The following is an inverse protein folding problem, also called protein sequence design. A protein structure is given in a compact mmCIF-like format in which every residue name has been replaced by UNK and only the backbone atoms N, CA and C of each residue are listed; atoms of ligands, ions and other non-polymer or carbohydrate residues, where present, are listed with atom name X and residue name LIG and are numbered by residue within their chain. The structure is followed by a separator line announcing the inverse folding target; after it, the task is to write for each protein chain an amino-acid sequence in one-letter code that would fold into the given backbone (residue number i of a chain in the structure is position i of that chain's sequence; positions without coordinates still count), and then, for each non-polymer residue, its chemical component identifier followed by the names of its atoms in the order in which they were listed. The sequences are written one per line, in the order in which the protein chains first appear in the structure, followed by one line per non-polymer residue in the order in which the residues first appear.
data_IF_693879384091
#
_entry.id   IF_693879384091
#
_cell.length_a   1.000
_cell.length_b   1.000
_cell.length_c   1.000
_cell.angle_alpha   90.00
_cell.angle_beta   90.00
_cell.angle_gamma   90.00
#
_symmetry.space_group_name_H-M   'P 1'
#
loop_
_entity.id
_entity.type
_entity.pdbx_description
1 polymer ?
#
# COMPACT_ATOMS: atom_id res chain seq x y z
N UNK A 1 29.98 23.45 15.08
CA UNK A 1 29.71 24.84 15.25
C UNK A 1 30.10 25.83 14.60
N UNK A 2 30.25 26.20 13.97
CA UNK A 2 30.21 27.86 13.24
C UNK A 2 29.11 28.20 13.12
N UNK A 3 28.06 27.05 12.68
CA UNK A 3 26.80 27.78 11.99
C UNK A 3 25.78 28.37 12.99
N UNK A 4 26.45 27.79 14.66
CA UNK A 4 25.81 27.88 15.83
C UNK A 4 26.33 29.24 16.83
N UNK A 5 27.65 29.12 15.88
CA UNK A 5 28.30 30.48 16.65
C UNK A 5 27.53 31.61 16.01
N UNK A 6 27.59 31.88 14.54
CA UNK A 6 26.97 33.06 13.60
C UNK A 6 25.52 33.15 14.34
N UNK A 7 24.71 31.86 14.17
CA UNK A 7 23.37 32.15 14.68
C UNK A 7 23.07 32.54 15.66
N UNK A 8 24.14 32.13 17.16
CA UNK A 8 23.75 32.89 18.53
C UNK A 8 24.13 34.23 18.51
N UNK A 9 25.25 34.52 17.81
CA UNK A 9 25.90 36.02 17.87
C UNK A 9 24.72 37.68 17.71
N UNK A 10 23.92 37.64 16.82
CA UNK A 10 22.96 38.42 16.80
C UNK A 10 21.83 38.17 17.48
N UNK A 11 21.47 37.28 18.43
CA UNK A 11 20.27 37.03 19.28
C UNK A 11 20.44 37.57 20.49
N UNK A 12 21.21 37.98 20.73
CA UNK A 12 21.49 38.38 22.14
C UNK A 12 22.80 39.42 22.27
N UNK A 13 22.77 40.58 23.06
CA UNK A 13 23.77 41.25 23.16
C UNK A 13 24.54 41.49 24.46
N UNK A 14 23.83 40.05 25.21
CA UNK A 14 24.33 39.78 27.02
C UNK A 14 25.27 38.81 27.30
N UNK A 15 26.20 37.94 26.20
CA UNK A 15 26.54 36.63 25.87
C UNK A 15 28.03 37.29 26.57
N UNK A 16 28.10 36.52 27.80
CA UNK A 16 29.30 36.54 28.60
C UNK A 16 30.76 36.65 27.35
N UNK A 17 31.60 37.83 27.38
CA UNK A 17 33.25 37.81 26.65
C UNK A 17 33.98 36.36 27.06
N UNK A 18 33.77 35.43 27.95
CA UNK A 18 34.42 34.40 28.05
C UNK A 18 33.37 33.40 27.03
N UNK A 19 32.03 33.17 27.09
CA UNK A 19 31.05 32.39 26.29
C UNK A 19 31.58 32.92 24.78
N UNK A 20 31.77 34.33 24.40
CA UNK A 20 32.18 34.28 22.85
C UNK A 20 33.76 34.27 22.95
N UNK A 21 34.23 33.80 23.96
CA UNK A 21 35.54 33.17 23.41
C UNK A 21 35.98 31.70 23.02
N UNK A 22 34.75 31.04 23.71
CA UNK A 22 34.32 29.15 23.82
C UNK A 22 33.87 29.21 21.95
N UNK A 23 32.98 30.35 21.72
CA UNK A 23 32.50 30.34 20.67
C UNK A 23 33.07 31.04 19.49
N UNK A 24 34.71 30.99 19.95
CA UNK A 24 35.95 31.25 18.35
C UNK A 24 36.66 30.04 17.94
N UNK A 25 36.57 28.94 19.03
CA UNK A 25 38.00 27.65 18.50
C UNK A 25 37.34 27.00 17.97
N UNK A 26 37.66 26.10 17.21
CA UNK A 26 36.95 25.08 17.27
C UNK A 26 36.50 24.06 17.64
N UNK A 27 35.87 22.65 17.41
CA UNK A 27 34.68 22.00 18.69
C UNK A 27 35.64 21.88 19.59
N UNK A 28 35.19 22.23 20.96
CA UNK A 28 35.44 22.24 22.25
C UNK A 28 35.73 20.67 22.90
N UNK A 29 37.31 20.38 22.93
CA UNK A 29 37.30 19.07 23.79
C UNK A 29 36.41 18.78 24.80
N UNK A 30 36.00 19.14 25.24
CA UNK A 30 34.55 19.32 26.26
C UNK A 30 33.36 19.99 25.60
N UNK A 31 32.85 18.74 24.96
CA UNK A 31 31.62 19.72 24.13
C UNK A 31 30.33 19.65 25.63
N UNK A 32 30.00 18.74 26.48
CA UNK A 32 29.78 18.99 27.66
C UNK A 32 29.46 20.57 28.30
N UNK A 33 30.77 20.89 28.35
CA UNK A 33 30.84 21.99 28.91
C UNK A 33 30.01 22.98 28.40
N UNK A 34 30.60 23.10 26.88
CA UNK A 34 30.04 24.38 25.68
C UNK A 34 28.35 23.92 26.26
N UNK A 35 27.49 23.29 26.20
CA UNK A 35 26.22 23.44 26.55
C UNK A 35 25.68 23.34 27.65
N UNK A 36 26.70 23.29 28.45
CA UNK A 36 26.57 23.61 30.02
C UNK A 36 26.37 25.32 30.42
N UNK A 37 27.52 25.93 29.50
CA UNK A 37 27.40 27.28 29.68
C UNK A 37 26.41 27.70 28.68
N UNK A 38 26.33 27.46 27.33
CA UNK A 38 25.46 27.71 26.43
C UNK A 38 23.89 27.83 27.60
N UNK A 39 23.25 26.73 28.42
CA UNK A 39 22.36 26.87 29.24
C UNK A 39 22.22 28.18 30.44
N UNK A 40 23.54 28.33 31.18
CA UNK A 40 23.57 29.44 31.75
C UNK A 40 23.43 30.60 31.00
N UNK A 41 23.86 30.73 30.14
CA UNK A 41 23.79 32.24 29.33
C UNK A 41 22.52 32.49 28.59
N UNK A 42 21.65 30.94 27.98
CA UNK A 42 20.26 31.33 27.53
C UNK A 42 19.18 31.74 29.11
N UNK A 43 19.67 30.73 29.95
CA UNK A 43 18.91 31.28 31.24
C UNK A 43 19.02 32.77 31.78
N UNK A 44 19.99 33.34 31.06
CA UNK A 44 20.03 35.31 31.44
C UNK A 44 18.87 36.06 30.36
N UNK A 45 18.95 35.47 29.35
CA UNK A 45 18.07 36.14 27.95
C UNK A 45 16.66 36.06 28.53
N UNK A 46 16.31 37.66 28.83
CA UNK A 46 14.81 37.85 28.99
C UNK A 46 13.77 37.84 28.25
N UNK A 47 14.03 37.14 27.02
CA UNK A 47 12.91 37.21 26.02
C UNK A 47 13.19 35.55 25.36
N UNK A 48 11.81 34.88 24.86
CA UNK A 48 12.04 33.78 24.02
C UNK A 48 12.81 33.86 23.09
N UNK A 49 13.96 32.57 22.46
CA UNK A 49 14.85 32.80 22.13
C UNK A 49 14.15 31.31 20.91
N UNK A 50 14.16 31.33 19.89
CA UNK A 50 13.73 30.69 18.45
C UNK A 50 15.32 30.05 18.15
N UNK A 51 15.57 28.43 18.37
CA UNK A 51 16.84 28.09 17.85
C UNK A 51 16.15 27.02 16.35
N UNK A 52 16.57 27.09 15.22
CA UNK A 52 16.12 26.43 14.23
C UNK A 52 17.36 25.50 13.49
N UNK A 53 17.33 24.08 13.74
CA UNK A 53 18.26 23.34 13.21
C UNK A 53 17.63 22.81 11.75
N UNK A 54 17.95 23.17 10.77
CA UNK A 54 17.20 22.74 9.44
C UNK A 54 17.98 21.32 8.75
N UNK A 55 17.88 20.61 8.19
CA UNK A 55 18.27 19.43 7.56
C UNK A 55 19.23 18.81 8.32
N UNK A 56 18.96 18.45 10.09
CA UNK A 56 19.44 17.79 11.44
C UNK A 56 20.06 16.50 10.94
N UNK A 57 19.67 15.98 9.77
CA UNK A 57 20.14 14.51 9.03
C UNK A 57 21.65 14.71 8.69
N UNK A 58 21.61 15.35 8.57
CA UNK A 58 23.25 16.14 8.01
C UNK A 58 24.23 15.87 9.37
N UNK A 59 23.90 16.27 10.14
CA UNK A 59 24.59 15.75 11.61
C UNK A 59 24.97 14.01 12.05
N UNK A 60 25.83 13.59 11.77
CA UNK A 60 26.40 12.57 12.02
C UNK A 60 27.07 12.20 13.25
N UNK A 61 28.00 12.82 13.86
CA UNK A 61 28.93 12.96 15.34
C UNK A 61 27.69 13.00 16.67
N UNK A 62 28.16 11.64 17.40
CA UNK A 62 27.02 10.91 18.08
C UNK A 62 27.41 12.04 19.14
N UNK A 63 28.21 12.73 19.66
CA UNK A 63 28.96 13.88 20.53
C UNK A 63 27.86 14.78 20.77
N UNK A 64 27.96 15.54 19.35
CA UNK A 64 26.55 16.18 19.10
C UNK A 64 24.82 16.17 19.86
N UNK A 65 24.90 14.46 19.16
CA UNK A 65 23.04 14.22 19.73
C UNK A 65 23.41 14.07 21.09
N UNK A 66 24.43 14.07 21.50
CA UNK A 66 24.36 13.46 23.17
C UNK A 66 24.05 14.80 24.08
N UNK A 67 25.08 16.13 23.34
CA UNK A 67 24.68 17.32 23.93
C UNK A 67 23.61 18.14 23.94
N UNK A 68 23.14 17.91 22.24
CA UNK A 68 21.75 18.32 21.83
C UNK A 68 20.85 17.73 22.96
N UNK A 69 20.54 16.17 23.26
CA UNK A 69 19.59 15.52 24.34
C UNK A 69 20.03 16.51 25.76
N UNK A 70 20.97 16.76 25.94
CA UNK A 70 21.50 17.19 27.04
C UNK A 70 21.29 18.66 27.62
N UNK A 71 21.35 19.44 26.18
CA UNK A 71 20.65 21.03 26.18
C UNK A 71 19.10 20.95 25.87
N UNK A 72 18.08 20.06 25.24
CA UNK A 72 16.87 19.87 25.40
C UNK A 72 16.40 19.26 27.12
N UNK A 73 17.28 18.98 28.09
CA UNK A 73 17.16 18.45 29.06
C UNK A 73 17.24 19.51 30.30
N UNK A 74 17.91 20.17 30.00
CA UNK A 74 17.83 21.72 30.85
C UNK A 74 17.86 22.96 30.10
N UNK A 75 16.58 22.96 29.40
CA UNK A 75 16.94 24.04 28.51
C UNK A 75 16.10 24.66 29.37
N UNK A 76 15.96 25.98 29.16
CA UNK A 76 15.38 27.32 30.22
C UNK A 76 14.33 27.56 29.46
N UNK A 77 12.97 27.91 30.17
CA UNK A 77 11.66 28.26 29.46
C UNK A 77 11.50 29.15 28.71
N UNK A 78 12.85 29.74 28.45
CA UNK A 78 12.87 30.56 27.26
C UNK A 78 13.31 30.09 25.82
N UNK A 79 13.77 29.10 25.84
CA UNK A 79 14.54 28.49 24.73
C UNK A 79 13.48 27.25 23.92
N UNK A 80 12.81 27.88 23.04
CA UNK A 80 11.84 27.09 21.70
C UNK A 80 13.06 26.93 20.81
N UNK A 81 13.14 24.99 20.91
CA UNK A 81 14.51 24.28 19.43
C UNK A 81 12.99 23.99 18.23
N UNK A 82 13.61 24.26 16.93
CA UNK A 82 12.45 23.62 16.03
C UNK A 82 13.22 23.13 15.12
N UNK A 83 14.04 21.48 15.30
CA UNK A 83 13.97 20.93 13.89
C UNK A 83 13.75 20.57 12.77
N UNK A 84 14.13 20.75 11.32
CA UNK A 84 13.88 20.61 10.29
C UNK A 84 14.73 19.43 9.95
N UNK A 85 14.12 17.88 9.92
CA UNK A 85 14.79 16.69 9.62
C UNK A 85 14.37 15.95 8.39
N UNK A 86 14.66 15.31 7.90
CA UNK A 86 14.11 13.86 6.61
C UNK A 86 13.72 12.96 8.02
N UNK A 87 15.32 12.54 8.37
CA UNK A 87 15.01 11.47 9.19
C UNK A 87 14.45 11.53 10.90
N UNK A 88 14.23 10.82 11.90
CA UNK A 88 13.84 10.84 13.47
C UNK A 88 14.94 11.20 13.88
N UNK A 89 15.38 12.20 14.24
CA UNK A 89 16.47 12.73 15.26
C UNK A 89 17.17 11.74 16.40
N UNK A 90 18.75 11.32 16.34
CA UNK A 90 18.69 10.09 17.63
C UNK A 90 18.98 10.92 18.94
N UNK A 91 18.00 11.55 19.62
CA UNK A 91 17.73 12.56 20.72
C UNK A 91 16.65 11.46 21.28
N UNK A 92 16.77 11.58 22.94
CA UNK A 92 16.06 11.40 24.25
C UNK A 92 14.61 12.00 24.39
N UNK A 93 13.67 11.79 23.26
CA UNK A 93 12.54 12.81 22.76
C UNK A 93 10.76 12.70 24.36
N UNK A 94 11.29 11.03 23.88
CA UNK A 94 9.76 10.26 25.58
C UNK A 94 9.82 11.08 26.28
N UNK A 95 10.72 11.87 26.93
CA UNK A 95 10.12 12.77 27.96
C UNK A 95 9.50 14.12 27.70
N UNK A 96 10.18 14.27 27.18
CA UNK A 96 9.18 16.09 25.97
C UNK A 96 7.57 15.42 25.79
N UNK A 97 7.78 14.32 25.13
CA UNK A 97 6.54 13.51 24.71
C UNK A 97 5.46 13.82 25.68
N UNK A 98 5.71 13.14 27.12
CA UNK A 98 5.22 12.94 28.11
C UNK A 98 5.03 14.29 29.44
N UNK A 99 5.58 15.63 28.80
CA UNK A 99 5.38 16.64 29.60
C UNK A 99 4.81 17.69 28.37
N UNK A 100 3.93 17.14 27.52
CA UNK A 100 3.64 18.07 26.45
C UNK A 100 4.29 19.02 25.85
N UNK A 101 5.61 18.98 26.53
CA UNK A 101 6.88 19.61 25.37
C UNK A 101 7.00 19.49 24.05
N UNK A 102 6.31 18.60 23.42
CA UNK A 102 6.76 18.38 21.95
C UNK A 102 5.97 18.58 20.86
N UNK A 103 6.16 18.69 19.99
CA UNK A 103 5.10 18.59 19.11
C UNK A 103 5.90 17.82 17.57
N UNK A 104 5.56 17.25 17.27
CA UNK A 104 5.82 16.64 15.82
C UNK A 104 5.48 16.65 15.18
N UNK A 105 5.32 16.98 13.71
CA UNK A 105 4.80 17.57 12.47
C UNK A 105 5.24 16.20 11.48
N UNK A 106 4.62 14.97 11.06
CA UNK A 106 5.09 14.26 10.05
C UNK A 106 4.62 14.11 8.97
N UNK A 107 5.13 13.66 7.64
CA UNK A 107 4.54 13.35 6.25
C UNK A 107 3.37 13.94 6.52
N UNK A 108 2.45 12.55 7.10
CA UNK A 108 1.05 12.94 6.91
C UNK A 108 0.47 14.08 7.05
N UNK A 109 1.05 15.47 8.07
CA UNK A 109 0.29 16.29 8.12
C UNK A 109 1.11 17.42 7.13
N UNK A 110 2.17 17.26 6.68
CA UNK A 110 2.75 17.94 5.63
C UNK A 110 2.41 17.64 4.17
N UNK A 111 1.62 16.86 4.47
CA UNK A 111 1.03 16.40 3.28
C UNK A 111 -0.37 17.63 2.91
N UNK A 112 0.07 18.44 1.82
CA UNK A 112 -1.35 19.42 1.54
C UNK A 112 -2.73 18.52 1.16
N UNK A 113 -3.85 19.02 2.04
CA UNK A 113 -5.34 18.45 1.83
C UNK A 113 -5.89 19.45 0.77
N UNK A 114 -6.99 19.03 0.17
CA UNK A 114 -7.82 19.50 -1.12
C UNK A 114 -8.09 21.36 -0.56
N UNK A 115 -8.22 21.56 0.77
CA UNK A 115 -7.91 23.33 0.85
C UNK A 115 -7.02 23.77 1.33
N UNK A 116 -5.67 23.40 1.77
CA UNK A 116 -4.40 23.74 1.56
C UNK A 116 -3.73 24.10 0.19
N UNK A 117 -4.10 23.10 -0.92
CA UNK A 117 -4.22 23.21 -1.97
C UNK A 117 -4.18 24.01 -2.90
N UNK A 118 -5.42 24.06 -2.40
CA UNK A 118 -6.86 25.54 -3.40
C UNK A 118 -5.90 26.79 -2.65
N UNK A 119 -5.69 26.98 -1.19
CA UNK A 119 -5.11 28.13 -0.86
C UNK A 119 -3.59 28.53 -1.37
N UNK A 120 -2.86 27.78 -1.39
CA UNK A 120 -1.61 27.68 -1.76
C UNK A 120 -1.80 28.08 -3.62
N UNK A 121 -2.17 27.05 -4.46
CA UNK A 121 -2.52 27.55 -5.82
C UNK A 121 -3.31 29.14 -6.26
N UNK A 122 -4.28 29.23 -5.53
CA UNK A 122 -4.64 30.40 -5.80
C UNK A 122 -3.61 31.60 -6.33
N UNK A 123 -2.91 31.34 -4.82
CA UNK A 123 -1.83 32.51 -4.45
C UNK A 123 -0.87 32.71 -5.28
N UNK A 124 0.00 31.71 -5.86
CA UNK A 124 1.33 31.16 -5.80
C UNK A 124 1.74 30.52 -7.74
N UNK A 125 0.30 30.09 -8.05
CA UNK A 125 0.83 30.29 -9.81
C UNK A 125 -0.71 30.46 -10.90
N UNK A 126 -1.63 30.43 -10.25
CA UNK A 126 -3.26 30.93 -10.84
C UNK A 126 -3.19 29.52 -11.78
N UNK A 127 -3.11 28.15 -10.83
CA UNK A 127 -3.67 26.72 -11.28
C UNK A 127 -5.23 26.96 -11.80
N UNK A 128 -5.94 26.35 -12.57
CA UNK A 128 -7.38 25.94 -12.10
C UNK A 128 -7.67 24.93 -11.27
N UNK A 129 -8.57 25.61 -10.35
CA UNK A 129 -9.14 24.77 -9.50
C UNK A 129 -9.51 23.17 -9.60
N UNK A 130 -9.89 22.98 -10.73
CA UNK A 130 -10.11 21.73 -11.59
C UNK A 130 -9.52 20.81 -11.55
N UNK A 131 -8.12 20.97 -11.76
CA UNK A 131 -6.57 20.58 -12.31
C UNK A 131 -6.16 20.12 -10.55
N UNK A 132 -6.24 20.54 -9.03
CA UNK A 132 -6.11 20.30 -7.92
C UNK A 132 -6.08 18.84 -7.80
N UNK A 133 -7.64 18.06 -7.42
CA UNK A 133 -7.84 16.85 -7.30
C UNK A 133 -6.92 16.08 -7.85
N UNK A 134 -6.43 16.23 -9.13
CA UNK A 134 -5.68 15.38 -10.16
C UNK A 134 -4.17 15.12 -9.53
N UNK A 135 -3.48 16.71 -9.18
CA UNK A 135 -2.50 16.95 -8.72
C UNK A 135 -2.00 16.08 -7.18
N UNK A 136 -3.08 16.36 -6.74
CA UNK A 136 -2.96 15.64 -5.28
C UNK A 136 -2.80 13.60 -5.67
N UNK A 137 -3.96 13.90 -6.35
CA UNK A 137 -4.03 12.17 -6.51
C UNK A 137 -2.79 11.55 -7.35
N UNK A 138 -1.98 12.28 -8.05
CA UNK A 138 -0.42 12.03 -8.73
C UNK A 138 0.01 12.19 -7.28
N UNK A 139 0.54 13.28 -6.61
CA UNK A 139 1.90 13.58 -5.47
C UNK A 139 1.65 12.95 -4.38
N UNK A 140 0.11 12.65 -3.91
CA UNK A 140 -0.78 12.64 -2.85
C UNK A 140 -0.11 13.37 -1.54
N UNK A 141 -0.55 14.85 -2.50
CA UNK A 141 -0.52 15.97 -1.55
C UNK A 141 0.91 16.40 -0.99
N UNK A 142 2.20 16.07 -2.07
CA UNK A 142 3.46 16.32 -1.49
C UNK A 142 3.69 17.46 -2.26
N UNK A 143 3.89 18.48 -1.47
CA UNK A 143 4.08 20.06 -1.67
C UNK A 143 5.18 20.10 -2.87
N UNK A 144 6.25 19.49 -2.67
CA UNK A 144 7.07 19.87 -3.68
C UNK A 144 6.94 19.33 -5.52
N UNK A 145 6.26 17.83 -4.90
CA UNK A 145 5.50 17.37 -6.53
C UNK A 145 4.93 18.11 -6.79
N UNK A 146 3.88 19.19 -5.76
CA UNK A 146 2.80 19.33 -6.62
C UNK A 146 3.30 21.23 -7.42
N UNK A 147 4.46 21.49 -6.74
CA UNK A 147 4.68 22.52 -6.87
C UNK A 147 5.80 22.23 -8.27
N UNK A 148 6.25 21.22 -8.60
CA UNK A 148 6.84 20.67 -10.05
C UNK A 148 6.16 20.64 -10.63
N UNK A 149 4.91 19.53 -10.66
CA UNK A 149 3.89 19.24 -11.32
C UNK A 149 3.07 20.64 -12.10
N UNK A 150 2.84 21.69 -11.05
CA UNK A 150 2.43 22.73 -11.69
C UNK A 150 3.33 23.58 -11.98
N UNK A 151 4.51 23.92 -12.13
CA UNK A 151 5.47 24.30 -12.51
C UNK A 151 5.31 24.17 -14.60
N UNK A 152 5.02 22.72 -15.42
CA UNK A 152 4.76 22.34 -16.18
C UNK A 152 3.68 23.25 -16.96
N UNK A 153 4.32 23.80 -18.33
CA UNK A 153 3.79 24.52 -19.37
C UNK A 153 2.51 23.97 -20.01
N UNK A 154 2.43 23.32 -19.57
CA UNK A 154 0.54 22.28 -19.98
C UNK A 154 -0.04 22.22 -19.00
N UNK A 155 0.28 22.13 -17.71
CA UNK A 155 -0.39 21.67 -16.43
C UNK A 155 -2.34 22.17 -16.43
N UNK A 156 -2.64 22.82 -17.44
CA UNK A 156 -3.66 23.12 -17.35
C UNK A 156 -4.50 21.97 -18.06
N UNK A 157 -3.68 21.30 -19.42
CA UNK A 157 -3.98 20.45 -20.05
C UNK A 157 -4.15 18.93 -19.82
N UNK A 158 -4.85 17.66 -20.10
CA UNK A 158 -5.24 16.57 -19.69
C UNK A 158 -3.44 15.66 -20.38
N UNK A 159 -2.80 16.37 -21.24
CA UNK A 159 -1.29 15.88 -21.88
C UNK A 159 -0.42 16.31 -20.79
N UNK A 160 -0.42 17.50 -20.51
CA UNK A 160 0.72 18.30 -19.40
C UNK A 160 1.36 17.68 -18.20
N UNK A 161 0.37 16.38 -17.93
CA UNK A 161 0.83 15.52 -16.99
C UNK A 161 2.45 14.70 -17.14
N UNK A 162 2.34 14.52 -18.57
CA UNK A 162 3.37 13.40 -18.92
C UNK A 162 4.88 14.76 -18.65
N UNK A 163 4.50 16.49 -19.24
CA UNK A 163 5.90 17.40 -19.16
C UNK A 163 5.79 17.29 -17.00
N UNK A 164 4.89 17.26 -16.64
CA UNK A 164 5.12 17.30 -15.04
C UNK A 164 5.91 16.53 -14.71
N UNK A 165 5.54 14.90 -14.77
CA UNK A 165 6.30 13.34 -14.55
C UNK A 165 7.25 13.87 -15.23
N UNK A 166 7.87 14.52 -16.41
CA UNK A 166 9.50 14.45 -16.73
C UNK A 166 10.23 15.47 -15.73
N UNK A 167 9.68 16.52 -14.91
CA UNK A 167 10.34 17.90 -13.90
C UNK A 167 10.25 16.78 -13.01
N UNK A 168 9.34 16.35 -12.22
CA UNK A 168 9.39 15.44 -11.02
C UNK A 168 10.50 14.25 -11.35
N UNK A 169 10.37 13.61 -12.35
CA UNK A 169 11.69 12.06 -12.48
C UNK A 169 12.92 12.98 -12.35
N UNK A 170 12.97 14.13 -13.05
CA UNK A 170 14.17 14.72 -12.77
C UNK A 170 14.76 14.89 -11.51
N UNK A 171 14.06 15.32 -10.60
CA UNK A 171 14.27 15.94 -9.34
C UNK A 171 14.42 14.41 -8.69
N UNK A 172 14.04 13.24 -8.36
CA UNK A 172 14.35 12.32 -7.91
C UNK A 172 15.25 11.69 -8.67
N UNK A 173 15.85 11.81 -9.44
CA UNK A 173 17.17 11.71 -10.28
C UNK A 173 17.92 12.22 -9.64
N UNK A 174 18.16 13.82 -9.05
CA UNK A 174 18.84 14.45 -9.30
C UNK A 174 19.15 14.38 -7.29
N UNK A 175 18.04 14.29 -6.76
CA UNK A 175 18.41 14.76 -5.47
C UNK A 175 17.63 13.91 -4.68
N UNK A 176 17.44 12.44 -5.17
CA UNK A 176 16.85 11.83 -4.43
C UNK A 176 17.73 10.51 -5.07
N UNK A 177 17.95 10.14 -5.94
CA UNK A 177 18.46 8.57 -6.29
C UNK A 177 19.88 8.99 -6.55
N UNK A 178 20.38 10.14 -7.52
CA UNK A 178 22.13 10.28 -7.68
C UNK A 178 22.92 10.04 -6.15
N UNK A 179 22.30 10.65 -4.92
CA UNK A 179 23.19 10.53 -3.91
C UNK A 179 23.00 9.07 -3.14
N UNK A 180 22.80 7.96 -3.72
CA UNK A 180 22.20 6.67 -2.77
C UNK A 180 23.64 6.34 -2.86
N UNK A 181 23.89 5.23 -1.91
CA UNK A 181 24.44 4.39 -2.07
C UNK A 181 24.60 3.40 -3.31
N UNK A 182 24.99 2.67 -4.28
CA UNK A 182 24.93 2.17 -5.24
C UNK A 182 24.08 0.88 -4.74
N UNK A 183 24.04 0.25 -4.10
CA UNK A 183 23.47 -1.05 -3.23
C UNK A 183 21.93 -0.83 -2.88
N UNK A 184 21.66 0.48 -2.49
CA UNK A 184 20.64 0.61 -1.92
C UNK A 184 19.45 1.17 -3.57
N UNK A 185 20.36 1.90 -4.08
CA UNK A 185 19.61 2.34 -5.69
C UNK A 185 19.29 1.31 -6.42
N UNK A 186 20.04 0.00 -6.37
CA UNK A 186 20.63 -1.05 -7.29
C UNK A 186 19.10 -2.39 -6.10
N UNK A 187 18.86 -1.97 -4.86
CA UNK A 187 17.93 -2.70 -4.17
C UNK A 187 16.19 -2.12 -4.89
N UNK A 188 16.46 -0.52 -4.82
CA UNK A 188 14.82 0.17 -5.03
C UNK A 188 14.78 0.07 -6.70
N UNK A 189 15.41 -0.29 -7.66
CA UNK A 189 15.62 -0.67 -8.99
C UNK A 189 14.89 -2.00 -9.22
N UNK A 190 15.39 -3.43 -8.79
CA UNK A 190 14.84 -4.39 -8.36
C UNK A 190 13.40 -4.80 -7.63
N UNK A 191 13.62 -4.15 -6.43
CA UNK A 191 11.82 -4.07 -5.52
C UNK A 191 10.62 -3.08 -6.61
N UNK A 192 10.98 -2.37 -7.21
CA UNK A 192 10.11 -1.13 -8.06
C UNK A 192 8.65 -1.95 -8.88
N UNK A 193 9.17 -3.43 -9.41
CA UNK A 193 8.33 -3.96 -10.15
C UNK A 193 6.95 -4.43 -9.00
N UNK A 194 7.24 -4.08 -7.59
CA UNK A 194 5.89 -4.67 -6.99
C UNK A 194 4.97 -3.56 -6.29
N UNK A 195 4.18 -3.84 -5.76
CA UNK A 195 3.29 -2.74 -5.55
C UNK A 195 3.06 -3.07 -4.00
N UNK A 196 3.93 -3.81 -2.94
CA UNK A 196 3.51 -3.90 -1.47
C UNK A 196 5.07 -4.50 -1.55
N UNK A 197 5.66 -4.22 -0.94
CA UNK A 197 6.94 -4.64 0.15
C UNK A 197 6.88 -5.47 1.29
N UNK A 198 7.89 -6.65 1.65
CA UNK A 198 7.56 -7.33 2.44
C UNK A 198 9.06 -7.53 2.69
N UNK A 199 9.68 -7.95 3.84
CA UNK A 199 10.81 -7.99 3.86
C UNK A 199 11.26 -9.22 3.12
N UNK A 200 10.57 -10.51 3.53
CA UNK A 200 11.40 -12.02 2.48
C UNK A 200 10.88 -12.17 1.03
N UNK A 201 9.59 -10.96 0.86
CA UNK A 201 9.05 -11.08 -0.78
C UNK A 201 10.39 -9.94 -1.36
N UNK A 202 11.29 -8.96 -1.07
CA UNK A 202 12.13 -8.18 -1.37
C UNK A 202 13.89 -8.75 -1.28
N UNK A 203 13.23 -10.23 -0.22
CA UNK A 203 14.90 -10.72 -0.51
C UNK A 203 14.48 -12.28 -1.31
N UNK A 204 13.45 -12.45 -1.69
CA UNK A 204 12.89 -13.69 -2.96
C UNK A 204 13.27 -12.98 -4.34
N UNK A 205 12.89 -11.57 -4.16
CA UNK A 205 13.12 -10.56 -5.68
C UNK A 205 14.42 -10.76 -5.89
N UNK A 206 14.95 -10.07 -5.00
CA UNK A 206 16.16 -9.90 -4.98
C UNK A 206 17.49 -10.83 -5.53
N UNK A 207 17.40 -11.84 -4.10
CA UNK A 207 18.24 -13.02 -4.43
C UNK A 207 19.50 -12.79 -3.71
N UNK A 208 18.69 -11.97 -2.28
CA UNK A 208 19.70 -11.53 -1.13
C UNK A 208 19.15 -11.87 0.03
N UNK A 209 19.37 -11.55 0.93
CA UNK A 209 18.72 -11.60 2.64
C UNK A 209 19.24 -10.45 3.48
N UNK A 210 18.55 -9.32 2.75
CA UNK A 210 19.13 -8.25 3.47
C UNK A 210 17.59 -7.07 3.30
N UNK A 211 16.34 -7.52 2.74
CA UNK A 211 15.49 -6.76 2.53
C UNK A 211 14.82 -6.24 3.61
N UNK A 212 15.45 -7.00 5.12
CA UNK A 212 14.73 -6.40 6.19
C UNK A 212 15.45 -5.11 6.60
N UNK A 213 16.57 -5.34 6.43
CA UNK A 213 17.73 -4.39 6.60
C UNK A 213 17.58 -2.92 5.56
N UNK A 214 17.24 -3.33 4.43
CA UNK A 214 17.63 -2.17 3.67
C UNK A 214 15.90 -1.60 3.56
N UNK A 215 14.75 -2.45 3.86
CA UNK A 215 13.49 -1.51 4.27
C UNK A 215 13.84 -0.50 5.58
N UNK A 216 14.47 -0.63 6.27
CA UNK A 216 14.70 -0.13 7.64
C UNK A 216 15.78 1.03 7.34
N UNK A 217 16.84 0.42 6.10
CA UNK A 217 17.58 1.93 5.81
C UNK A 217 16.38 2.71 5.11
N UNK A 218 15.79 2.85 4.43
CA UNK A 218 15.07 3.27 3.74
C UNK A 218 14.12 4.38 4.78
N UNK A 219 13.15 3.58 5.28
CA UNK A 219 12.29 3.69 5.73
C UNK A 219 13.43 5.45 6.85
N UNK A 220 14.18 5.00 7.70
CA UNK A 220 14.99 5.87 8.36
C UNK A 220 15.68 7.04 7.69
N UNK A 221 16.30 7.14 6.23
CA UNK A 221 16.11 8.04 5.30
C UNK A 221 14.98 8.60 4.90
N UNK A 222 13.95 8.23 5.02
CA UNK A 222 12.63 8.75 4.12
C UNK A 222 12.61 9.02 2.75
N UNK A 223 12.99 7.81 2.20
CA UNK A 223 12.81 7.77 1.08
C UNK A 223 11.49 7.30 0.41
N UNK A 224 10.29 8.38 0.91
CA UNK A 224 9.24 8.06 -0.09
C UNK A 224 8.89 6.24 0.98
N UNK A 225 8.90 5.78 1.46
CA UNK A 225 8.74 4.59 1.93
C UNK A 225 7.26 4.51 2.95
N UNK A 226 6.05 3.96 2.78
CA UNK A 226 5.38 4.56 4.02
C UNK A 226 4.88 2.70 4.38
N UNK A 227 4.30 2.38 5.62
CA UNK A 227 3.83 1.18 6.04
C UNK A 227 2.64 1.13 5.62
N UNK A 228 2.10 0.27 5.51
CA UNK A 228 0.87 -0.89 4.96
C UNK A 228 0.22 -0.99 6.41
N UNK A 229 0.44 -1.47 6.95
CA UNK A 229 0.03 -2.09 8.52
C UNK A 229 0.87 -1.46 9.93
N UNK A 230 -0.34 -1.79 10.41
CA UNK A 230 0.14 -1.43 12.23
C UNK A 230 2.05 -2.28 12.76
N UNK A 231 1.86 -3.41 12.16
CA UNK A 231 3.15 -4.49 12.19
C UNK A 231 4.00 -4.11 11.89
N UNK A 232 3.91 -3.27 10.69
CA UNK A 232 4.94 -2.42 10.02
C UNK A 232 6.51 -3.67 9.15
N UNK A 233 5.36 -4.34 8.54
CA UNK A 233 5.95 -5.24 8.08
C UNK A 233 5.45 -5.32 5.94
N UNK A 234 4.80 -4.50 6.44
CA UNK A 234 4.38 -4.24 4.83
C UNK A 234 4.47 -2.82 4.47
N UNK A 235 5.14 -2.43 3.58
CA UNK A 235 5.43 -0.98 2.94
C UNK A 235 4.93 -1.05 1.48
N UNK A 236 4.68 0.14 1.24
CA UNK A 236 4.34 0.95 -0.10
C UNK A 236 5.48 1.75 -0.37
N UNK A 237 6.36 1.76 -1.83
CA UNK A 237 7.28 2.96 -2.28
C UNK A 237 5.56 4.16 -2.97
N UNK A 238 5.85 5.28 -2.44
CA UNK A 238 5.09 6.55 -3.08
C UNK A 238 5.25 6.42 -4.81
N UNK A 239 3.83 6.50 -4.96
CA UNK A 239 3.81 6.11 -6.90
C UNK A 239 4.62 6.68 -7.87
N UNK A 240 5.11 8.32 -7.59
CA UNK A 240 6.41 8.80 -8.58
C UNK A 240 7.06 8.38 -8.12
N UNK A 241 7.91 7.57 -7.13
CA UNK A 241 9.11 7.33 -6.64
C UNK A 241 9.24 6.10 -7.83
N UNK A 242 8.22 4.93 -7.75
CA UNK A 242 7.91 3.25 -8.17
C UNK A 242 7.67 4.04 -9.68
N UNK A 243 7.36 4.61 -10.48
CA UNK A 243 6.74 5.07 -11.24
C UNK A 243 8.44 5.38 -12.34
N UNK A 244 9.06 6.41 -11.68
CA UNK A 244 10.25 6.75 -12.26
C UNK A 244 11.57 5.81 -12.10
N UNK A 245 11.62 4.66 -11.19
CA UNK A 245 12.10 3.29 -11.34
C UNK A 245 11.90 2.35 -12.14
N UNK A 246 10.56 2.22 -12.11
CA UNK A 246 9.94 1.50 -13.02
C UNK A 246 10.45 1.87 -14.62
N UNK A 247 10.27 3.31 -15.06
CA UNK A 247 10.68 3.89 -15.83
C UNK A 247 11.99 3.41 -16.15
N UNK A 248 13.31 3.99 -15.29
CA UNK A 248 14.56 3.28 -15.72
C UNK A 248 14.76 2.06 -15.50
N UNK A 249 14.21 1.03 -14.89
CA UNK A 249 14.61 -0.31 -14.97
C UNK A 249 14.12 -0.82 -16.40
N UNK A 250 13.55 -0.49 -16.82
CA UNK A 250 13.07 -0.83 -18.71
C UNK A 250 14.06 -0.19 -19.41
N UNK A 251 14.82 0.82 -19.21
CA UNK A 251 15.51 1.91 -19.86
C UNK A 251 16.98 1.17 -19.86
N UNK A 252 16.95 0.53 -18.73
CA UNK A 252 18.73 0.60 -18.02
C UNK A 252 19.29 -0.73 -18.55
N UNK A 253 18.29 -1.97 -19.58
CA UNK A 253 19.05 -2.74 -20.45
C UNK A 253 19.77 -3.92 -19.34
N UNK A 254 20.31 -3.78 -18.33
CA UNK A 254 20.90 -5.03 -17.50
C UNK A 254 20.20 -5.53 -16.47
N UNK A 255 18.51 -5.22 -16.62
CA UNK A 255 17.56 -6.29 -15.35
C UNK A 255 17.02 -6.68 -16.00
N UNK A 256 16.86 -8.37 -15.75
CA UNK A 256 15.76 -8.94 -16.33
C UNK A 256 14.42 -8.84 -15.78
N UNK A 257 13.62 -8.07 -15.77
CA UNK A 257 12.51 -7.66 -15.43
C UNK A 257 11.06 -9.12 -15.36
N UNK A 258 11.50 -9.82 -16.84
CA UNK A 258 10.63 -11.07 -16.64
C UNK A 258 11.04 -12.48 -15.27
N UNK A 259 12.04 -11.86 -15.11
CA UNK A 259 12.96 -12.92 -13.85
C UNK A 259 12.14 -12.00 -12.12
N UNK A 260 12.74 -10.82 -12.41
CA UNK A 260 11.95 -10.32 -11.15
C UNK A 260 10.42 -10.51 -11.41
N UNK A 261 9.85 -10.44 -11.56
CA UNK A 261 8.55 -10.69 -11.98
C UNK A 261 8.04 -12.26 -11.55
N UNK A 262 8.97 -13.13 -11.74
CA UNK A 262 8.46 -14.30 -11.96
C UNK A 262 9.04 -15.08 -10.47
N UNK A 263 9.96 -14.58 -9.86
CA UNK A 263 10.73 -14.72 -8.29
C UNK A 263 9.59 -13.74 -7.62
N UNK A 264 8.80 -12.98 -8.08
CA UNK A 264 7.70 -12.62 -6.86
C UNK A 264 6.71 -13.06 -7.19
N UNK A 265 5.98 -13.94 -8.85
CA UNK A 265 5.02 -14.64 -8.69
C UNK A 265 5.22 -16.15 -7.67
N UNK A 266 6.57 -16.56 -7.77
CA UNK A 266 6.40 -18.15 -6.87
C UNK A 266 6.53 -17.79 -5.31
N UNK A 267 7.18 -16.62 -5.03
CA UNK A 267 6.68 -16.08 -3.80
C UNK A 267 5.36 -15.97 -2.86
N UNK A 268 4.45 -15.52 -4.01
CA UNK A 268 3.22 -14.88 -3.41
C UNK A 268 2.28 -16.24 -4.27
N UNK A 269 2.50 -16.91 -4.66
CA UNK A 269 2.05 -18.71 -4.66
C UNK A 269 2.18 -19.07 -3.50
N UNK A 270 3.37 -19.52 -2.88
CA UNK A 270 3.88 -19.94 -1.65
C UNK A 270 3.03 -19.43 -0.59
N UNK A 271 2.88 -17.96 -0.65
CA UNK A 271 2.08 -17.44 0.71
C UNK A 271 0.61 -17.47 0.40
N UNK A 272 -0.18 -18.67 -0.47
CA UNK A 272 -1.48 -18.40 -0.98
C UNK A 272 -2.26 -17.45 -1.73
N UNK A 273 -1.09 -15.88 -1.89
CA UNK A 273 -1.41 -14.78 -2.38
C UNK A 273 -1.80 -14.65 -3.58
N UNK A 274 -2.66 -15.37 -3.97
CA UNK A 274 -3.07 -15.58 -5.50
C UNK A 274 -3.04 -14.82 -6.63
N UNK A 275 -3.82 -13.18 -5.86
CA UNK A 275 -4.08 -12.47 -7.19
C UNK A 275 -2.62 -11.74 -7.42
N UNK A 276 -2.03 -11.31 -6.55
CA UNK A 276 -0.23 -11.28 -6.48
C UNK A 276 0.15 -12.09 -7.77
N UNK A 277 0.31 -13.12 -7.65
CA UNK A 277 1.15 -14.19 -8.07
C UNK A 277 0.92 -13.83 -9.52
N UNK A 278 -0.66 -14.15 -10.07
CA UNK A 278 -0.86 -14.42 -11.19
C UNK A 278 -0.77 -12.96 -11.99
N UNK A 279 -0.91 -11.84 -11.11
CA UNK A 279 -0.36 -10.79 -11.70
C UNK A 279 1.10 -10.66 -12.39
N UNK A 280 1.85 -11.11 -11.13
CA UNK A 280 3.63 -11.26 -11.69
C UNK A 280 3.94 -12.71 -12.79
N UNK A 281 2.71 -13.29 -12.94
CA UNK A 281 3.30 -14.34 -13.46
C UNK A 281 3.39 -14.03 -15.10
N UNK A 282 1.71 -13.45 -15.05
CA UNK A 282 1.66 -12.55 -16.56
C UNK A 282 2.62 -11.72 -17.04
N UNK A 283 2.75 -10.77 -15.93
CA UNK A 283 4.08 -10.17 -16.11
C UNK A 283 5.39 -10.27 -17.02
N UNK A 284 5.90 -11.65 -16.48
CA UNK A 284 6.77 -12.38 -16.50
C UNK A 284 6.70 -13.01 -18.26
N UNK A 285 5.30 -13.15 -18.39
CA UNK A 285 5.20 -13.65 -19.96
C UNK A 285 5.23 -14.83 -19.70
N UNK A 286 4.68 -15.50 -17.95
CA UNK A 286 4.47 -16.85 -18.35
C UNK A 286 2.61 -17.54 -18.25
N UNK A 287 2.33 -18.69 -18.87
CA UNK A 287 0.91 -18.81 -18.06
C UNK A 287 1.21 -18.83 -17.03
N UNK A 288 0.31 -17.87 -16.68
CA UNK A 288 -0.43 -17.72 -14.92
C UNK A 288 -1.32 -19.25 -14.99
N UNK A 289 -1.23 -20.72 -15.30
CA UNK A 289 -2.14 -21.19 -15.83
C UNK A 289 -2.68 -22.09 -13.97
N UNK A 290 -1.90 -22.80 -13.88
CA UNK A 290 -1.45 -23.37 -12.23
C UNK A 290 -1.94 -22.60 -11.45
N UNK A 291 -1.40 -21.45 -11.54
CA UNK A 291 -1.44 -20.29 -10.18
C UNK A 291 -2.91 -19.87 -10.10
N UNK A 292 -3.39 -19.35 -11.91
CA UNK A 292 -5.18 -18.75 -11.44
C UNK A 292 -6.17 -20.80 -10.89
N UNK A 293 -5.87 -22.03 -11.93
CA UNK A 293 -6.03 -22.96 -10.99
C UNK A 293 -6.48 -23.07 -9.71
N UNK A 294 -4.89 -23.52 -8.96
CA UNK A 294 -5.02 -23.85 -7.81
C UNK A 294 -5.44 -22.10 -6.79
N UNK A 295 -4.90 -21.45 -7.52
CA UNK A 295 -5.41 -19.73 -6.88
C UNK A 295 -7.38 -19.81 -6.79
N UNK A 296 -7.50 -20.12 -7.81
CA UNK A 296 -9.93 -19.84 -7.82
C UNK A 296 -10.01 -21.02 -7.40
N UNK A 297 -9.38 -21.89 -7.14
CA UNK A 297 -10.03 -23.45 -6.34
C UNK A 297 -9.88 -22.62 -4.73
N UNK A 298 -8.66 -22.31 -4.10
CA UNK A 298 -8.56 -21.82 -2.98
C UNK A 298 -9.19 -20.65 -2.70
N UNK A 299 -9.54 -19.71 -3.56
CA UNK A 299 -10.75 -18.59 -3.37
C UNK A 299 -11.90 -19.14 -3.53
N UNK A 300 -12.39 -20.42 -4.04
CA UNK A 300 -13.93 -20.91 -4.03
C UNK A 300 -13.94 -21.57 -2.90
N UNK A 301 -13.14 -22.36 -2.55
CA UNK A 301 -13.27 -22.85 -1.06
C UNK A 301 -13.24 -21.76 0.16
N UNK A 302 -12.83 -21.07 0.18
CA UNK A 302 -12.66 -19.59 1.55
C UNK A 302 -14.06 -18.75 1.00
N UNK A 303 -14.21 -18.60 -0.40
CA UNK A 303 -15.45 -17.77 -0.39
C UNK A 303 -15.24 -16.64 -0.75
N UNK A 304 -13.87 -16.39 -1.03
CA UNK A 304 -13.49 -14.67 -1.68
C UNK A 304 -13.87 -14.54 -3.09
N UNK A 305 -14.94 -14.25 -3.43
CA UNK A 305 -15.78 -14.05 -4.83
C UNK A 305 -15.32 -12.88 -5.30
N UNK A 306 -14.76 -11.86 -4.61
CA UNK A 306 -14.42 -10.50 -4.68
C UNK A 306 -13.09 -10.17 -5.51
N UNK A 307 -12.30 -11.31 -5.15
CA UNK A 307 -10.71 -11.61 -5.52
C UNK A 307 -11.38 -12.17 -7.26
N UNK A 308 -11.98 -13.35 -7.15
CA UNK A 308 -11.82 -13.91 -8.21
C UNK A 308 -12.77 -13.55 -9.34
N UNK A 309 -13.75 -12.78 -9.18
CA UNK A 309 -13.89 -11.64 -10.49
C UNK A 309 -13.45 -10.34 -10.91
N UNK A 310 -11.94 -9.99 -10.21
CA UNK A 310 -11.19 -8.75 -10.49
C UNK A 310 -10.26 -9.74 -11.33
N UNK A 311 -10.03 -11.16 -11.40
CA UNK A 311 -9.01 -11.92 -11.92
C UNK A 311 -9.34 -11.96 -13.72
N UNK A 312 -10.67 -11.81 -13.83
CA UNK A 312 -11.37 -11.96 -15.19
C UNK A 312 -10.69 -10.50 -15.69
N UNK A 313 -10.16 -9.27 -15.99
CA UNK A 313 -9.83 -8.47 -15.67
C UNK A 313 -8.10 -8.57 -16.14
N UNK A 314 -7.28 -9.23 -15.83
CA UNK A 314 -5.95 -9.75 -16.15
C UNK A 314 -5.87 -10.84 -17.00
N UNK A 315 -6.87 -11.89 -17.21
CA UNK A 315 -6.55 -13.30 -17.83
C UNK A 315 -7.03 -12.78 -19.33
N UNK A 316 -6.36 -13.85 -20.42
CA UNK A 316 -6.90 -13.33 -21.42
C UNK A 316 -8.02 -13.79 -21.83
N UNK A 317 -8.75 -13.03 -23.18
CA UNK A 317 -10.46 -13.07 -23.27
C UNK A 317 -10.83 -14.60 -23.64
N UNK A 318 -9.96 -15.28 -24.63
CA UNK A 318 -10.28 -16.63 -24.55
C UNK A 318 -9.20 -17.60 -23.78
N UNK A 319 -9.80 -17.82 -22.47
CA UNK A 319 -9.02 -19.02 -22.11
C UNK A 319 -8.61 -20.05 -22.62
N UNK A 320 -7.74 -20.80 -22.28
CA UNK A 320 -7.24 -22.22 -22.73
C UNK A 320 -8.34 -23.54 -22.37
N UNK A 321 -8.61 -23.68 -23.56
CA UNK A 321 -10.21 -24.72 -23.28
C UNK A 321 -9.87 -26.00 -22.29
N UNK A 322 -8.38 -26.07 -22.24
CA UNK A 322 -8.23 -27.29 -21.30
C UNK A 322 -8.14 -27.31 -19.98
N UNK A 323 -8.42 -25.91 -19.43
CA UNK A 323 -8.73 -25.28 -18.18
C UNK A 323 -10.12 -25.42 -17.54
N UNK A 324 -10.64 -26.33 -17.62
CA UNK A 324 -12.12 -26.37 -17.34
C UNK A 324 -12.83 -25.83 -15.64
N UNK A 325 -12.04 -26.46 -14.87
CA UNK A 325 -11.74 -26.24 -13.42
C UNK A 325 -11.86 -24.23 -13.42
N UNK A 326 -11.10 -23.85 -13.96
CA UNK A 326 -11.07 -22.19 -13.67
C UNK A 326 -11.78 -21.37 -13.84
N UNK A 327 -12.47 -21.83 -15.38
CA UNK A 327 -13.61 -21.30 -15.90
C UNK A 327 -14.64 -21.61 -15.57
N UNK A 328 -15.25 -22.79 -14.20
CA UNK A 328 -16.21 -23.09 -13.67
C UNK A 328 -16.16 -21.91 -12.19
N UNK A 329 -14.98 -21.94 -11.96
CA UNK A 329 -14.59 -21.60 -10.69
C UNK A 329 -14.79 -19.32 -11.13
N UNK A 330 -14.41 -19.14 -12.44
CA UNK A 330 -14.78 -17.74 -12.77
C UNK A 330 -16.43 -17.62 -13.01
N UNK A 331 -17.14 -18.61 -13.49
CA UNK A 331 -18.59 -18.70 -13.54
C UNK A 331 -19.67 -18.79 -12.35
N UNK A 332 -18.85 -19.58 -11.76
CA UNK A 332 -19.28 -19.07 -10.24
C UNK A 332 -19.07 -17.93 -9.54
N UNK A 333 -18.52 -17.48 -9.14
CA UNK A 333 -17.74 -16.10 -8.62
C UNK A 333 -18.74 -15.03 -9.83
N UNK A 334 -18.91 -15.03 -11.13
CA UNK A 334 -19.60 -14.39 -12.09
C UNK A 334 -21.36 -13.94 -11.46
N UNK A 335 -21.89 -15.56 -11.19
CA UNK A 335 -23.33 -15.48 -10.68
C UNK A 335 -23.25 -15.25 -9.45
N UNK A 336 -22.40 -15.40 -8.47
CA UNK A 336 -22.19 -14.37 -7.25
C UNK A 336 -22.77 -12.90 -6.99
N UNK A 337 -21.68 -12.52 -7.91
CA UNK A 337 -22.11 -10.94 -8.33
C UNK A 337 -22.83 -10.61 -9.47
N UNK A 338 -24.00 -11.52 -9.56
CA UNK A 338 -24.85 -11.51 -10.83
C UNK A 338 -24.67 -10.79 -11.92
N UNK A 339 -23.75 -11.27 -12.49
CA UNK A 339 -23.36 -11.17 -14.02
C UNK A 339 -23.85 -12.05 -14.55
N UNK A 340 -24.68 -12.73 -14.32
CA UNK A 340 -25.48 -13.79 -14.91
C UNK A 340 -25.41 -13.64 -16.11
N UNK A 341 -25.07 -13.01 -17.41
CA UNK A 341 -25.08 -12.91 -18.78
C UNK A 341 -23.44 -13.69 -18.66
N UNK A 342 -22.86 -13.25 -18.17
CA UNK A 342 -21.05 -13.41 -18.53
C UNK A 342 -20.97 -14.65 -17.44
N UNK A 343 -21.40 -15.16 -16.70
CA UNK A 343 -21.38 -16.66 -16.55
C UNK A 343 -22.07 -17.30 -17.11
N UNK A 344 -23.16 -17.38 -17.75
CA UNK A 344 -23.33 -18.12 -18.64
C UNK A 344 -22.69 -18.21 -20.12
N UNK A 345 -21.86 -16.89 -20.61
CA UNK A 345 -21.04 -16.98 -21.74
C UNK A 345 -20.42 -18.12 -20.95
N UNK A 346 -19.40 -17.94 -20.18
CA UNK A 346 -18.29 -19.04 -19.62
C UNK A 346 -18.75 -20.59 -19.49
N UNK A 347 -20.53 -20.85 -18.99
CA UNK A 347 -20.75 -21.89 -18.54
C UNK A 347 -21.04 -22.51 -20.34
N UNK A 348 -21.36 -21.69 -21.74
CA UNK A 348 -21.77 -22.34 -22.45
C UNK A 348 -20.33 -22.21 -23.71
N UNK A 349 -19.33 -21.49 -23.15
CA UNK A 349 -17.88 -22.25 -23.94
C UNK A 349 -17.38 -23.78 -23.11
N UNK A 350 -17.43 -23.70 -21.87
CA UNK A 350 -17.23 -24.87 -21.22
C UNK A 350 -17.45 -25.95 -22.12
N UNK A 351 -19.47 -26.21 -21.87
CA UNK A 351 -20.22 -27.07 -22.80
C UNK A 351 -19.67 -27.21 -23.91
N UNK A 352 -19.57 -26.32 -24.87
CA UNK A 352 -18.89 -26.48 -26.47
C UNK A 352 -17.37 -27.17 -26.42
N UNK A 353 -16.98 -26.96 -25.35
CA UNK A 353 -15.50 -27.34 -25.22
C UNK A 353 -15.42 -28.34 -25.24
N UNK A 354 -16.25 -29.23 -24.36
CA UNK A 354 -16.68 -30.29 -23.74
C UNK A 354 -16.95 -31.34 -24.49
N UNK A 355 -18.08 -30.81 -25.69
CA UNK A 355 -18.64 -31.31 -26.62
C UNK A 355 -17.92 -31.92 -28.28
N UNK A 356 -16.59 -30.44 -27.99
CA UNK A 356 -15.29 -31.01 -29.12
C UNK A 356 -14.42 -31.85 -28.64
N UNK A 357 -14.27 -32.37 -27.32
CA UNK A 357 -13.21 -32.72 -26.72
C UNK A 357 -13.78 -34.22 -26.29
N UNK A 358 -14.87 -34.97 -26.66
CA UNK A 358 -14.98 -36.16 -26.12
C UNK A 358 -14.33 -37.66 -26.94
N UNK A 359 -13.44 -37.31 -27.57
CA UNK A 359 -12.00 -38.03 -27.87
C UNK A 359 -11.04 -38.26 -27.25
N UNK A 360 -10.76 -37.51 -26.57
CA UNK A 360 -9.06 -37.50 -26.12
C UNK A 360 -8.88 -36.91 -24.86
N UNK A 361 -9.70 -36.53 -24.13
CA UNK A 361 -9.12 -35.87 -22.25
C UNK A 361 -9.87 -37.29 -21.15
N UNK A 362 -9.35 -37.15 -20.39
CA UNK A 362 -10.06 -38.28 -19.47
C UNK A 362 -11.54 -38.14 -18.57
N UNK A 363 -12.45 -39.10 -19.39
CA UNK A 363 -14.05 -38.84 -19.16
C UNK A 363 -14.74 -38.13 -18.20
N UNK A 364 -13.70 -38.61 -16.40
CA UNK A 364 -14.26 -38.47 -15.34
C UNK A 364 -14.67 -37.06 -15.01
N UNK A 365 -13.14 -36.41 -15.40
CA UNK A 365 -13.10 -34.58 -15.47
C UNK A 365 -14.14 -33.57 -15.83
N UNK A 366 -14.29 -34.09 -17.39
CA UNK A 366 -15.00 -33.90 -18.15
C UNK A 366 -16.81 -33.26 -17.83
N UNK A 367 -17.11 -35.08 -17.06
CA UNK A 367 -18.70 -35.65 -16.83
C UNK A 367 -18.65 -34.78 -15.55
N UNK A 368 -18.31 -34.61 -14.62
CA UNK A 368 -17.89 -33.99 -13.54
C UNK A 368 -17.76 -32.44 -13.95
N UNK A 369 -17.19 -31.73 -14.20
CA UNK A 369 -17.47 -30.22 -15.37
C UNK A 369 -18.89 -29.82 -15.44
N UNK A 370 -19.16 -30.84 -16.64
CA UNK A 370 -20.68 -30.96 -16.93
C UNK A 370 -21.50 -31.29 -16.20
N UNK A 371 -21.42 -32.02 -15.12
CA UNK A 371 -22.29 -31.80 -13.94
C UNK A 371 -22.38 -30.43 -13.07
N UNK A 372 -20.90 -29.83 -12.86
CA UNK A 372 -21.36 -28.68 -11.74
C UNK A 372 -21.80 -27.49 -12.87
N UNK A 373 -21.64 -27.55 -14.51
CA UNK A 373 -22.09 -26.61 -15.39
C UNK A 373 -24.03 -26.76 -14.83
N UNK A 374 -24.30 -27.96 -15.26
CA UNK A 374 -25.72 -28.16 -15.35
C UNK A 374 -26.54 -28.17 -14.15
N UNK A 375 -25.54 -28.03 -12.73
CA UNK A 375 -26.20 -27.74 -11.69
C UNK A 375 -26.14 -26.23 -11.14
N UNK A 376 -24.89 -25.36 -11.47
CA UNK A 376 -25.01 -24.19 -11.79
C UNK A 376 -26.24 -23.54 -12.12
N UNK A 377 -26.17 -23.68 -13.80
CA UNK A 377 -27.20 -23.42 -14.76
C UNK A 377 -28.32 -23.68 -14.35
N UNK A 378 -28.88 -24.80 -13.35
CA UNK A 378 -30.19 -24.87 -12.66
C UNK A 378 -30.62 -24.02 -11.83
N UNK A 379 -29.41 -23.84 -11.24
CA UNK A 379 -29.72 -22.68 -9.66
C UNK A 379 -30.06 -21.18 -10.62
N UNK A 380 -29.49 -20.67 -11.50
CA UNK A 380 -29.93 -19.54 -12.15
C UNK A 380 -30.85 -19.01 -12.25
N UNK A 381 -32.06 -19.59 -12.80
CA UNK A 381 -33.46 -19.40 -13.25
C UNK A 381 -33.87 -19.70 -11.47
N UNK A 382 -33.81 -20.14 -10.65
CA UNK A 382 -34.47 -20.53 -9.25
C UNK A 382 -33.95 -18.87 -8.72
N UNK A 383 -32.60 -18.40 -8.61
CA UNK A 383 -32.27 -17.56 -7.53
C UNK A 383 -32.36 -16.19 -8.23
N UNK A 384 -32.84 -16.34 -9.51
CA UNK A 384 -33.48 -14.97 -10.12
C UNK A 384 -34.58 -14.24 -9.89
N UNK A 385 -35.81 -14.96 -9.43
CA UNK A 385 -37.11 -14.72 -8.62
C UNK A 385 -36.77 -14.20 -6.99
N UNK A 386 -35.69 -15.09 -6.58
CA UNK A 386 -35.57 -14.84 -4.73
C UNK A 386 -34.85 -13.95 -4.60
N UNK A 387 -33.88 -13.17 -5.73
CA UNK A 387 -32.91 -12.26 -5.64
C UNK A 387 -34.03 -10.46 -5.80
N UNK A 388 -34.96 -10.83 -7.21
CA UNK A 388 -35.69 -9.38 -6.78
C UNK A 388 -37.11 -9.64 -6.22
N UNK A 389 -37.43 -10.78 -5.55
CA UNK A 389 -38.66 -11.04 -4.38
C UNK A 389 -37.93 -10.11 -2.80
N UNK A 390 -36.24 -10.58 -2.72
CA UNK A 390 -35.63 -9.81 -1.69
C UNK A 390 -35.20 -8.65 -1.48
N UNK A 391 -34.75 -8.21 -3.11
CA UNK A 391 -34.66 -6.28 -3.61
C UNK A 391 -35.93 -5.90 -3.94
N UNK A 392 -37.25 -6.47 -3.74
CA UNK A 392 -38.25 -5.59 -3.26
C UNK A 392 -39.21 -5.69 -2.56
N UNK A 393 -38.76 -6.58 -1.38
CA UNK A 393 -39.14 -6.30 0.15
C UNK A 393 -38.37 -6.08 1.21
N UNK A 394 -37.15 -5.75 0.91
CA UNK A 394 -35.90 -6.16 1.69
C UNK A 394 -35.45 -4.30 1.64
N UNK A 395 -35.26 -3.27 2.73
CA UNK A 395 -34.49 -2.17 3.14
C UNK A 395 -32.77 -2.91 3.11
N UNK A 396 -32.49 -2.65 2.56
CA UNK A 396 -30.88 -2.37 2.65
C UNK A 396 -29.99 -2.87 3.72
N UNK A 397 -30.32 -4.04 4.39
CA UNK A 397 -29.80 -4.53 5.18
C UNK A 397 -29.37 -5.81 5.62
N UNK A 398 -29.32 -6.86 4.92
CA UNK A 398 -29.13 -8.28 5.26
C UNK A 398 -28.43 -9.12 3.51
N UNK A 399 -26.96 -8.44 3.44
CA UNK A 399 -26.61 -9.45 2.54
C UNK A 399 -26.32 -10.77 3.02
N UNK A 400 -26.00 -11.06 4.61
CA UNK A 400 -25.88 -12.16 5.32
C UNK A 400 -27.02 -13.50 5.07
N UNK A 401 -27.76 -12.96 4.70
CA UNK A 401 -29.30 -13.98 4.31
C UNK A 401 -29.11 -14.28 2.95
N UNK A 402 -28.65 -13.70 1.96
CA UNK A 402 -28.76 -14.00 0.77
C UNK A 402 -27.29 -15.18 0.37
N UNK A 403 -26.41 -14.39 1.12
CA UNK A 403 -25.16 -15.49 1.36
C UNK A 403 -25.68 -17.39 1.97
N UNK A 404 -26.36 -16.72 3.32
CA UNK A 404 -26.95 -18.17 4.17
C UNK A 404 -27.55 -18.87 3.13
N UNK A 405 -28.39 -18.14 1.68
CA UNK A 405 -29.30 -19.15 1.25
C UNK A 405 -28.49 -19.80 0.39
N UNK A 406 -27.80 -19.49 0.03
CA UNK A 406 -26.90 -20.16 -1.55
C UNK A 406 -25.91 -20.69 -1.01
N UNK A 407 -25.07 -20.59 0.19
CA UNK A 407 -24.81 -21.78 0.47
C UNK A 407 -25.46 -22.74 1.34
N UNK A 408 -26.70 -22.58 1.46
CA UNK A 408 -27.61 -23.73 2.24
C UNK A 408 -27.86 -24.83 0.58
N UNK A 409 -28.25 -24.25 -0.37
CA UNK A 409 -28.09 -24.66 -1.73
C UNK A 409 -26.87 -25.27 -2.48
N UNK A 410 -25.55 -24.36 -1.99
CA UNK A 410 -24.56 -25.48 -2.34
C UNK A 410 -24.31 -27.05 -1.44
N UNK A 411 -24.54 -26.73 -0.11
CA UNK A 411 -24.23 -28.14 0.79
C UNK A 411 -25.53 -29.18 0.63
N UNK A 412 -26.42 -28.84 0.03
CA UNK A 412 -27.60 -29.51 0.06
C UNK A 412 -27.45 -31.11 -0.69
N UNK A 413 -26.40 -31.16 -1.83
CA UNK A 413 -26.01 -32.27 -1.96
C UNK A 413 -25.08 -33.24 -1.54
N UNK A 414 -24.53 -32.78 -0.57
CA UNK A 414 -23.83 -33.28 0.25
C UNK A 414 -24.01 -32.85 1.64
N UNK A 415 -24.20 -34.26 2.00
CA UNK A 415 -24.32 -34.46 4.23
C UNK A 415 -23.44 -34.23 5.26
N UNK A 416 -23.50 -32.63 5.32
CA UNK A 416 -22.68 -31.88 6.07
C UNK A 416 -23.61 -32.04 7.89
N UNK A 417 -22.53 -32.47 8.91
CA UNK A 417 -23.16 -32.73 10.13
C UNK A 417 -22.66 -31.26 10.67
N UNK A 418 -23.32 -29.80 10.87
CA UNK A 418 -22.81 -29.21 11.72
C UNK A 418 -23.29 -29.17 12.83
N UNK A 419 -21.93 -28.60 13.76
CA UNK A 419 -21.47 -28.66 15.09
C UNK A 419 -21.75 -26.88 15.53
N UNK A 420 -22.49 -26.28 16.18
CA UNK A 420 -22.37 -24.67 16.67
C UNK A 420 -22.05 -24.81 17.94
N UNK A 421 -21.27 -23.85 18.60
CA UNK A 421 -20.91 -23.82 20.11
C UNK A 421 -21.90 -23.07 20.71
N UNK A 422 -23.15 -23.65 21.08
CA UNK A 422 -24.51 -23.01 22.07
C UNK A 422 -25.69 -23.47 21.86
N UNK A 423 -26.19 -24.54 22.80
CA UNK A 423 -27.24 -25.29 22.30
C UNK A 423 -27.77 -26.09 21.51
N UNK A 424 -27.25 -27.54 22.08
CA UNK A 424 -28.40 -28.79 20.60
C UNK A 424 -29.41 -28.85 20.35
N UNK A 425 -30.14 -28.41 19.27
CA UNK A 425 -31.47 -29.44 18.99
C UNK A 425 -31.20 -29.73 17.94
N UNK A 426 -31.36 -31.00 17.72
CA UNK A 426 -31.89 -32.18 16.27
C UNK A 426 -32.61 -31.90 16.08
N UNK A 427 -32.94 -31.25 14.25
CA UNK A 427 -33.54 -31.76 13.32
C UNK A 427 -33.68 -32.36 12.43
N UNK A 428 -34.81 -33.37 12.15
CA UNK A 428 -34.43 -34.36 11.03
C UNK A 428 -35.77 -33.78 9.96
N UNK A 429 -35.41 -33.63 9.23
CA UNK A 429 -36.66 -32.97 8.06
C UNK A 429 -36.62 -34.75 7.20
N UNK A 430 -37.65 -35.54 7.04
CA UNK A 430 -37.84 -36.47 5.85
C UNK A 430 -38.63 -35.77 4.71
N UNK A 431 -37.90 -36.02 3.48
CA UNK A 431 -37.91 -35.32 2.09
C UNK A 431 -39.41 -34.69 1.98
N UNK A 432 -39.77 -33.55 1.43
CA UNK A 432 -41.10 -33.70 0.57
C UNK A 432 -41.49 -32.19 1.49
N UNK A 433 -41.31 -30.90 1.40
CA UNK A 433 -41.86 -29.76 1.54
C UNK A 433 -41.37 -28.19 0.74
N UNK A 434 -42.09 -27.81 -0.25
CA UNK A 434 -41.43 -26.77 -1.45
C UNK A 434 -41.11 -25.27 -0.59
N UNK A 435 -40.40 -24.82 -0.56
CA UNK A 435 -39.29 -24.13 -0.49
C UNK A 435 -39.68 -22.37 0.42
N UNK A 436 -41.56 -22.56 -0.35
CA UNK A 436 -42.05 -21.41 0.66
C UNK A 436 -42.77 -21.21 1.54
N UNK A 437 -42.47 -22.18 2.70
CA UNK A 437 -42.92 -22.69 3.87
C UNK A 437 -41.65 -22.13 4.71
N UNK A 438 -40.40 -22.04 4.23
CA UNK A 438 -39.31 -21.54 5.43
C UNK A 438 -39.35 -20.60 5.47
N UNK A 439 -39.37 -19.31 4.52
CA UNK A 439 -39.68 -17.79 4.10
C UNK A 439 -40.55 -17.03 5.41
N UNK A 440 -41.88 -17.86 5.69
CA UNK A 440 -42.79 -17.14 7.04
C UNK A 440 -41.91 -17.83 8.30
N UNK A 441 -41.20 -18.47 9.02
CA UNK A 441 -40.52 -19.03 10.08
C UNK A 441 -39.50 -18.07 10.22
N UNK A 442 -38.86 -17.28 9.43
CA UNK A 442 -37.37 -16.24 9.60
C UNK A 442 -38.15 -15.03 10.22
N UNK A 443 -38.88 -14.85 9.82
CA UNK A 443 -40.00 -13.26 10.33
C UNK A 443 -40.37 -13.05 11.28
N UNK A 444 -40.58 -13.74 12.10
CA UNK A 444 -41.38 -13.72 13.22
C UNK A 444 -40.61 -13.74 14.90
#
# INVERSE_FOLDING_TARGET
MRYLQEALRPLWQGWSPSFLHLLQGELPAELPLFFAELVNQLNQCPHPLYLILDDYQCISDPAIHQGMSWLLHHAPPALHLLIGSRSQPPLALSRLHMQDQLLEVDDPELRFNPSEARAYFAGASGLDPQAIPRLIALTQGWVAGMKMAALSPDASTAMGFGAGSRSISRYLDEVIFAPLPPEVFDFLLHTSVLNRLHPDLCDAVCGRHNGGEMLRWIAQHNLFLSALDDSGRWFRYHPLMRDALLHRLRHGGDIDIRQLHDRASAWFAAQQLWAEAIRHALAAGKSAARDAEAGAQSLAEEGDIDTLVQWIRYLPANLDPSRIELQLNLAWALAHRFRFSDARQLLDAIETQSAAHGGGAGPQLVGEAAGRSRDLRSLLPTILPAVSLLSNRCCARCPAAISGLMAWCATSSATAIWRTPGRSRRWRCSSGYPASALLTATCS
#
